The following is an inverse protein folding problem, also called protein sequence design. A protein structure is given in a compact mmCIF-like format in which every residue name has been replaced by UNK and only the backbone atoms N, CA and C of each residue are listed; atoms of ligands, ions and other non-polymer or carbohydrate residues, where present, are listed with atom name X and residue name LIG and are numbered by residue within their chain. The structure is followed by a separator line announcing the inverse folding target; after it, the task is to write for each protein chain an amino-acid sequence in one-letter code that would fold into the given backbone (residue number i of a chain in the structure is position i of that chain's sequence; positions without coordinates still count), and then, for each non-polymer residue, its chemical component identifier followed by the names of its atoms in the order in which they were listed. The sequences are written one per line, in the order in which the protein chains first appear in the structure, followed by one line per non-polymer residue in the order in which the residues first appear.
data_IF_188083869938
#
_entry.id   IF_188083869938
#
_cell.length_a   1.000
_cell.length_b   1.000
_cell.length_c   1.000
_cell.angle_alpha   90.00
_cell.angle_beta   90.00
_cell.angle_gamma   90.00
#
_symmetry.space_group_name_H-M   'P 1'
#
loop_
_entity.id
_entity.type
_entity.pdbx_description
1 polymer ?
#
# COMPACT_ATOMS: atom_id res chain seq x y z
N UNK A 1 -13.64 -6.02 -13.51
CA UNK A 1 -13.40 -4.79 -12.38
C UNK A 1 -11.99 -5.17 -12.90
N UNK A 2 -10.96 -5.70 -13.56
CA UNK A 2 -9.76 -6.06 -13.45
C UNK A 2 -8.56 -4.68 -14.03
N UNK A 3 -9.37 -4.02 -14.90
CA UNK A 3 -8.30 -2.64 -15.12
C UNK A 3 -8.29 -1.12 -14.78
N UNK A 4 -8.82 -1.04 -13.35
CA UNK A 4 -8.50 -0.45 -12.62
C UNK A 4 -7.37 -0.45 -12.12
N UNK A 5 -7.06 -1.76 -10.94
CA UNK A 5 -5.77 -2.12 -10.45
C UNK A 5 -4.21 -1.99 -11.42
N UNK A 6 -4.44 -2.44 -12.51
CA UNK A 6 -3.22 -2.47 -13.42
C UNK A 6 -2.71 -0.95 -13.62
N UNK A 7 -3.81 -0.40 -13.88
CA UNK A 7 -3.93 1.34 -14.28
C UNK A 7 -3.07 2.05 -13.05
N UNK A 8 -3.64 1.16 -11.48
CA UNK A 8 -2.87 2.27 -10.20
C UNK A 8 -1.39 1.41 -10.20
N UNK A 9 -1.20 0.33 -10.13
CA UNK A 9 0.37 -0.32 -10.48
C UNK A 9 0.96 0.27 -11.23
N UNK A 10 0.70 0.49 -12.75
CA UNK A 10 1.29 1.50 -13.42
C UNK A 10 1.88 3.33 -12.76
N UNK A 11 0.81 3.67 -11.90
CA UNK A 11 0.72 4.57 -11.51
C UNK A 11 1.62 5.18 -10.33
N UNK A 12 1.85 3.80 -9.30
CA UNK A 12 2.24 3.57 -8.37
C UNK A 12 4.25 3.48 -8.70
N UNK A 13 4.44 2.56 -9.73
CA UNK A 13 6.00 2.54 -10.81
C UNK A 13 6.40 3.63 -11.26
N UNK A 14 5.84 4.48 -11.77
CA UNK A 14 5.96 5.56 -12.23
C UNK A 14 6.05 6.80 -11.85
N UNK A 15 5.42 6.63 -10.36
CA UNK A 15 5.99 7.46 -8.96
C UNK A 15 7.20 7.00 -7.77
N UNK A 16 8.29 6.06 -8.89
CA UNK A 16 9.22 5.24 -8.07
C UNK A 16 9.10 4.64 -6.97
N UNK A 17 7.49 3.67 -6.85
CA UNK A 17 7.36 3.07 -5.47
C UNK A 17 7.40 1.51 -6.11
N UNK A 18 8.05 0.22 -5.04
CA UNK A 18 8.14 -0.55 -5.33
C UNK A 18 6.98 -1.43 -5.28
N UNK A 19 6.54 -2.02 -6.10
CA UNK A 19 5.35 -2.89 -5.60
C UNK A 19 5.72 -4.15 -5.22
N UNK A 20 5.37 -4.55 -4.34
CA UNK A 20 5.49 -5.84 -3.99
C UNK A 20 4.53 -7.24 -3.85
N UNK A 21 3.33 -6.98 -3.51
CA UNK A 21 2.01 -7.60 -4.27
C UNK A 21 0.91 -7.64 -4.41
N UNK A 22 -0.42 -7.67 -5.12
CA UNK A 22 -1.50 -7.09 -4.96
C UNK A 22 -2.40 -8.71 -4.58
N UNK A 23 -3.24 -7.96 -3.72
CA UNK A 23 -4.50 -9.17 -3.58
C UNK A 23 -5.83 -8.64 -3.28
N UNK A 24 -6.82 -8.73 -3.31
CA UNK A 24 -8.16 -8.51 -3.01
C UNK A 24 -8.30 -6.55 -3.06
N UNK A 25 -8.20 -6.08 -3.91
CA UNK A 25 -8.07 -4.70 -3.98
C UNK A 25 -6.86 -3.87 -2.99
N UNK A 26 -5.87 -4.54 -2.10
CA UNK A 26 -4.89 -4.41 -1.46
C UNK A 26 -3.40 -4.51 -2.72
N UNK A 27 -2.81 -3.11 -2.40
CA UNK A 27 -1.52 -3.45 -2.86
C UNK A 27 -0.48 -3.06 -2.11
N UNK A 28 0.42 -3.71 -1.74
CA UNK A 28 1.47 -3.60 -1.07
C UNK A 28 2.75 -3.11 -1.35
N UNK A 29 3.44 -2.03 -1.25
CA UNK A 29 4.62 -1.53 -1.80
C UNK A 29 5.22 -1.63 -0.54
N UNK A 30 7.20 -1.47 -1.19
CA UNK A 30 7.95 -1.30 -0.11
C UNK A 30 8.92 -0.23 -0.23
N UNK A 31 8.89 0.72 -0.97
CA UNK A 31 8.82 2.09 -0.72
C UNK A 31 8.58 3.06 -0.84
N UNK A 32 7.43 3.55 0.07
CA UNK A 32 6.62 4.81 0.13
C UNK A 32 7.05 6.04 -0.12
N UNK A 33 6.34 6.63 -1.26
CA UNK A 33 6.64 8.26 -1.51
C UNK A 33 6.27 9.41 -0.52
N UNK A 34 6.93 10.31 -0.32
CA UNK A 34 6.46 11.60 1.13
C UNK A 34 5.53 11.63 1.00
N UNK A 35 4.89 11.96 0.10
CA UNK A 35 3.02 12.38 -0.12
C UNK A 35 2.12 11.28 0.68
N UNK A 36 2.67 9.69 0.45
CA UNK A 36 1.88 8.76 0.88
C UNK A 36 2.42 8.90 2.49
N UNK A 37 3.15 8.77 2.63
CA UNK A 37 3.74 8.56 4.04
C UNK A 37 2.86 10.21 4.94
N UNK A 38 2.94 10.84 4.36
CA UNK A 38 1.87 12.07 5.12
C UNK A 38 0.44 11.76 5.11
N UNK A 39 0.01 10.97 3.59
CA UNK A 39 -1.49 11.05 3.91
C UNK A 39 -1.57 9.28 4.79
N UNK A 40 -0.43 8.55 5.09
CA UNK A 40 -1.34 7.10 5.38
C UNK A 40 -2.25 7.67 7.05
N UNK A 41 -2.35 6.39 7.09
CA UNK A 41 -2.68 5.73 8.42
C UNK A 41 -1.99 4.68 9.31
N UNK A 42 -2.06 4.82 10.59
CA UNK A 42 -1.03 3.72 11.25
C UNK A 42 -2.43 2.77 11.38
N UNK A 43 -2.33 1.59 11.25
CA UNK A 43 -2.76 0.36 11.49
C UNK A 43 -1.78 -0.52 12.13
N UNK A 44 -2.27 -0.95 13.87
CA UNK A 44 -1.84 -1.74 14.11
C UNK A 44 -2.55 -3.02 13.93
N UNK A 45 -1.94 -4.20 13.53
CA UNK A 45 -2.26 -5.35 13.17
C UNK A 45 -2.01 -6.97 13.95
N UNK A 46 -2.79 -7.55 14.56
CA UNK A 46 -2.34 -8.42 15.70
C UNK A 46 -2.35 -9.88 14.84
N UNK A 47 -1.16 -10.46 14.43
CA UNK A 47 -0.98 -11.64 13.56
C UNK A 47 -0.58 -12.62 14.46
N UNK A 48 -1.20 -13.56 14.91
CA UNK A 48 -0.44 -14.54 15.49
C UNK A 48 -0.46 -14.27 16.96
N UNK A 49 -0.71 -13.25 17.16
CA UNK A 49 -0.06 -12.79 18.65
C UNK A 49 0.55 -11.66 18.44
N UNK A 50 1.13 -11.64 17.75
CA UNK A 50 2.51 -10.69 16.87
C UNK A 50 1.38 -9.94 16.78
N UNK A 51 2.08 -8.32 17.25
CA UNK A 51 1.93 -6.75 16.89
C UNK A 51 2.54 -6.11 15.89
N UNK A 52 1.97 -6.00 15.01
CA UNK A 52 2.49 -5.29 13.20
C UNK A 52 2.27 -4.13 13.45
N UNK A 53 2.71 -3.29 13.11
CA UNK A 53 2.47 -1.77 12.37
C UNK A 53 2.74 -1.65 10.98
N UNK A 54 1.22 -1.22 10.33
CA UNK A 54 1.74 -0.99 9.08
C UNK A 54 1.31 0.45 8.49
N UNK A 55 1.40 0.61 7.77
CA UNK A 55 0.63 2.17 6.78
C UNK A 55 0.48 2.08 5.74
N UNK A 56 -1.11 2.35 5.88
CA UNK A 56 -2.26 2.99 4.71
C UNK A 56 -2.53 3.82 3.89
N UNK A 57 -2.99 4.03 3.17
CA UNK A 57 -3.43 4.84 2.29
C UNK A 57 -4.56 4.55 1.27
N UNK A 58 -5.76 5.58 0.73
CA UNK A 58 -6.28 4.98 -0.11
C UNK A 58 -6.10 5.90 -1.41
N UNK A 59 -5.83 5.03 -2.52
CA UNK A 59 -5.22 5.84 -4.08
C UNK A 59 -5.74 4.75 -4.71
N UNK A 60 -7.22 6.22 -5.82
CA UNK A 60 -7.88 5.55 -7.06
C UNK A 60 -8.56 4.69 -6.74
N UNK A 61 -8.79 4.56 -5.59
CA UNK A 61 -10.27 3.24 -4.71
C UNK A 61 -9.67 1.98 -4.73
N UNK A 62 -8.35 1.69 -4.42
CA UNK A 62 -7.55 0.86 -3.92
C UNK A 62 -7.18 1.01 -2.60
N UNK A 63 -6.41 -0.03 -1.75
CA UNK A 63 -5.95 0.32 -0.56
C UNK A 63 -4.43 0.04 -0.74
N UNK A 64 -3.41 0.98 -0.98
CA UNK A 64 -1.82 1.22 -0.82
C UNK A 64 -1.24 0.76 0.71
N UNK A 65 -0.57 -0.07 0.85
CA UNK A 65 0.04 -0.37 2.22
C UNK A 65 1.38 -0.57 2.25
N UNK A 66 2.56 -0.56 2.91
CA UNK A 66 3.23 -0.67 3.78
C UNK A 66 3.84 -1.12 5.24
N UNK A 67 4.94 -1.95 5.50
CA UNK A 67 4.95 -2.01 6.71
C UNK A 67 6.38 -0.63 7.60
N UNK A 68 5.69 -0.69 8.00
CA UNK A 68 7.01 -0.16 9.15
C UNK A 68 8.03 -1.23 9.71
N UNK A 69 9.41 -0.90 9.60
CA UNK A 69 10.58 -1.43 10.15
C UNK A 69 10.36 -1.66 11.35
#
# INVERSE_FOLDING_TARGET
MQTKAINVIAALRLRGMKVVSQHRGVIQIDVPSRDFKRMAVEIIENIKGIRRRCMAVQFHGVTVRWNEE
#
